data_IF_905034159007
#
_entry.id   IF_905034159007
#
_cell.length_a   1.000
_cell.length_b   1.000
_cell.length_c   1.000
_cell.angle_alpha   90.00
_cell.angle_beta   90.00
_cell.angle_gamma   90.00
#
_symmetry.space_group_name_H-M   'P 1'
#
loop_
_entity.id
_entity.type
_entity.pdbx_description
1 polymer ?
#
# COMPACT_ATOMS: atom_id res chain seq x y z
N UNK A 1 -2.63 -15.39 -20.35
CA UNK A 1 -2.56 -14.69 -20.03
C UNK A 1 -3.65 -13.28 -20.02
N UNK A 2 -4.85 -13.18 -19.64
CA UNK A 2 -6.71 -13.04 -18.96
C UNK A 2 -5.83 -11.35 -19.28
N UNK A 3 -6.26 -10.69 -20.32
CA UNK A 3 -6.50 -9.08 -20.47
C UNK A 3 -6.65 -8.14 -19.35
N UNK A 4 -7.77 -8.94 -18.51
CA UNK A 4 -8.29 -8.14 -16.82
C UNK A 4 -6.34 -8.59 -16.06
N UNK A 5 -6.30 -9.45 -15.95
CA UNK A 5 -4.73 -9.03 -15.53
C UNK A 5 -3.95 -7.55 -15.58
N UNK A 6 -3.81 -6.86 -16.81
CA UNK A 6 -2.88 -5.61 -17.38
C UNK A 6 -3.63 -4.98 -16.68
N UNK A 7 -5.53 -4.33 -16.80
CA UNK A 7 -5.69 -3.75 -16.38
C UNK A 7 -6.17 -3.25 -15.07
N UNK A 8 -6.24 -4.17 -13.67
CA UNK A 8 -6.20 -3.73 -12.06
C UNK A 8 -4.69 -3.36 -12.27
N UNK A 9 -3.59 -4.00 -12.51
CA UNK A 9 -2.19 -3.52 -12.37
C UNK A 9 -1.77 -2.05 -12.94
N UNK A 10 -2.50 -1.68 -13.80
CA UNK A 10 -2.76 -0.37 -14.67
C UNK A 10 -3.50 0.83 -13.82
N UNK A 11 -4.55 0.40 -13.17
CA UNK A 11 -4.87 1.37 -12.11
C UNK A 11 -4.28 1.90 -10.96
N UNK A 12 -3.77 0.66 -9.94
CA UNK A 12 -2.69 1.01 -8.96
C UNK A 12 -1.68 1.46 -9.31
N UNK A 13 -0.83 1.72 -10.64
CA UNK A 13 -0.03 2.36 -11.00
C UNK A 13 -0.61 3.59 -11.34
N UNK A 14 -1.65 3.96 -12.20
CA UNK A 14 -2.18 5.41 -12.45
C UNK A 14 -2.29 6.05 -11.43
N UNK A 15 -2.77 5.65 -10.21
CA UNK A 15 -2.74 6.29 -8.69
C UNK A 15 -1.53 6.79 -8.16
N UNK A 16 -0.46 6.51 -8.77
CA UNK A 16 0.74 6.44 -7.87
C UNK A 16 1.05 7.51 -8.77
N UNK A 17 0.59 8.26 -9.98
CA UNK A 17 2.05 9.31 -10.57
C UNK A 17 1.35 10.73 -10.26
N UNK A 18 1.44 11.13 -9.23
CA UNK A 18 1.66 13.04 -8.68
C UNK A 18 1.77 12.82 -7.23
N UNK A 19 3.58 13.47 -7.05
CA UNK A 19 3.79 14.23 -6.60
C UNK A 19 5.43 14.44 -6.49
N UNK A 20 6.17 14.56 -7.54
CA UNK A 20 7.77 14.79 -6.84
C UNK A 20 7.59 16.51 -6.22
N UNK A 21 7.91 16.19 -5.38
CA UNK A 21 8.71 17.57 -4.44
C UNK A 21 9.60 16.80 -3.32
N UNK A 22 10.79 17.36 -4.12
CA UNK A 22 12.22 17.09 -3.35
C UNK A 22 12.28 17.83 -1.64
N UNK A 23 12.59 16.64 -0.61
CA UNK A 23 12.83 17.36 0.54
C UNK A 23 13.71 16.48 1.77
N UNK A 24 14.63 16.94 3.05
CA UNK A 24 15.41 16.54 3.34
C UNK A 24 15.18 15.75 4.53
N UNK A 25 15.91 14.54 4.76
CA UNK A 25 15.91 14.27 6.27
C UNK A 25 14.62 13.45 6.82
N UNK A 26 14.54 11.79 6.52
CA UNK A 26 14.16 10.27 7.04
C UNK A 26 14.96 9.68 6.71
N UNK A 27 15.27 8.84 7.90
CA UNK A 27 16.23 7.45 7.85
C UNK A 27 15.53 6.63 6.80
N UNK A 28 16.12 6.69 5.39
CA UNK A 28 15.13 5.87 4.52
C UNK A 28 15.33 3.92 5.11
N UNK A 29 14.68 3.51 5.67
CA UNK A 29 14.60 2.07 6.47
C UNK A 29 13.59 1.42 5.25
N UNK A 30 12.75 2.06 4.57
CA UNK A 30 11.86 2.04 3.31
C UNK A 30 11.99 2.55 2.21
N UNK A 31 12.48 1.46 0.92
CA UNK A 31 12.62 2.36 -0.09
C UNK A 31 11.87 3.15 -0.52
N UNK A 32 11.87 4.44 -0.50
CA UNK A 32 11.48 5.59 -0.92
C UNK A 32 10.71 5.51 -2.33
N UNK A 33 9.50 5.58 -2.56
CA UNK A 33 8.98 5.40 -3.45
C UNK A 33 8.19 3.81 -3.86
N UNK A 34 8.27 2.95 -2.69
CA UNK A 34 8.43 2.06 -2.72
C UNK A 34 7.02 1.46 -2.57
N UNK A 35 6.49 -0.09 -3.88
CA UNK A 35 5.27 -0.22 -3.04
C UNK A 35 5.73 -1.61 -3.18
N UNK A 36 4.73 -2.07 -1.87
CA UNK A 36 4.74 -3.59 -1.35
C UNK A 36 3.45 -4.23 -1.18
N UNK A 37 3.48 -5.24 -2.18
CA UNK A 37 2.17 -6.38 -2.13
C UNK A 37 2.11 -7.45 -1.86
N UNK A 38 0.65 -7.62 -1.80
CA UNK A 38 0.59 -9.15 -0.78
C UNK A 38 -0.84 -9.47 -1.63
N UNK A 39 -0.54 -10.35 -2.47
CA UNK A 39 -1.59 -11.18 -3.50
C UNK A 39 -2.20 -12.71 -2.72
N UNK A 40 -3.31 -12.44 -3.08
CA UNK A 40 -4.23 -13.82 -2.41
C UNK A 40 -5.34 -14.41 -3.37
N UNK A 41 -5.76 -15.22 -2.90
CA UNK A 41 -6.90 -15.87 -3.95
C UNK A 41 -8.39 -14.56 -3.74
N UNK A 42 -8.32 -14.02 -2.93
CA UNK A 42 -9.45 -13.14 -2.46
C UNK A 42 -8.53 -11.56 -2.76
N UNK A 43 -7.94 -11.40 -3.78
CA UNK A 43 -7.55 -10.15 -3.97
C UNK A 43 -6.20 -9.83 -3.64
N UNK A 44 -5.75 -8.40 -3.51
CA UNK A 44 -4.47 -7.95 -3.35
C UNK A 44 -4.75 -6.69 -2.38
N UNK A 45 -3.92 -6.82 -1.50
CA UNK A 45 -2.81 -5.72 -0.59
C UNK A 45 -1.32 -5.34 -0.87
N UNK A 46 -1.96 -3.76 -0.66
CA UNK A 46 -0.96 -3.03 -0.89
C UNK A 46 -0.16 -1.66 0.38
N UNK A 47 0.95 -1.60 -0.01
CA UNK A 47 1.41 -0.41 0.48
C UNK A 47 2.10 0.18 -0.09
N UNK A 48 2.06 1.39 -0.62
CA UNK A 48 2.45 2.67 -1.05
C UNK A 48 3.06 3.47 -0.36
N UNK A 49 4.38 3.24 -0.31
CA UNK A 49 5.27 4.49 0.95
C UNK A 49 5.75 5.53 0.10
N UNK A 50 5.22 6.59 0.70
CA UNK A 50 5.77 8.01 -0.14
C UNK A 50 7.16 8.98 0.68
N UNK A 51 8.28 9.48 0.19
CA UNK A 51 9.34 9.83 0.88
C UNK A 51 8.92 11.09 1.98
N UNK A 52 7.72 11.64 1.69
CA UNK A 52 7.15 12.59 2.44
C UNK A 52 6.47 12.13 3.73
N UNK A 53 6.77 10.71 3.99
CA UNK A 53 6.40 10.40 5.50
C UNK A 53 4.82 9.98 5.13
N UNK A 54 3.87 9.86 3.87
CA UNK A 54 2.86 9.19 3.64
C UNK A 54 2.84 7.95 3.38
N UNK A 55 1.46 7.36 3.42
CA UNK A 55 1.29 5.92 3.02
C UNK A 55 -0.05 5.64 2.12
N UNK A 56 0.04 5.09 1.00
CA UNK A 56 -1.35 4.56 0.85
C UNK A 56 -1.31 3.24 1.08
N UNK A 57 -2.66 2.71 1.94
CA UNK A 57 -3.24 1.61 1.45
C UNK A 57 -4.35 1.02 1.09
N UNK A 58 -4.46 0.04 0.15
CA UNK A 58 -5.27 -0.51 -0.90
C UNK A 58 -5.32 -1.56 -0.68
N UNK A 59 -6.49 -2.30 -0.53
CA UNK A 59 -7.65 -3.19 -0.99
C UNK A 59 -8.22 -3.45 -2.24
N UNK A 60 -7.40 -4.22 -2.86
CA UNK A 60 -8.29 -5.05 -4.08
C UNK A 60 -8.85 -6.48 -4.51
N UNK A 61 -9.97 -6.04 -3.54
CA UNK A 61 -10.56 -8.06 -3.73
C UNK A 61 -11.33 -8.17 -5.12
N UNK A 62 -11.20 -9.79 -5.30
CA UNK A 62 -11.50 -10.10 -6.15
C UNK A 62 -12.87 -10.05 -6.85
N UNK A 63 -13.96 -9.89 -6.13
CA UNK A 63 -14.99 -9.58 -6.18
C UNK A 63 -15.22 -7.99 -7.05
N UNK A 64 -14.39 -7.49 -7.03
CA UNK A 64 -14.63 -5.82 -7.53
C UNK A 64 -14.46 -5.19 -6.81
N UNK A 65 -14.63 -5.38 -5.45
CA UNK A 65 -14.42 -4.64 -4.25
C UNK A 65 -13.15 -3.78 -4.07
N UNK A 66 -13.34 -2.40 -4.22
CA UNK A 66 -12.06 -1.60 -3.77
C UNK A 66 -12.14 -0.45 -2.80
N UNK A 67 -10.77 -0.57 -1.85
CA UNK A 67 -11.10 0.42 -0.70
C UNK A 67 -9.50 1.10 -1.01
N UNK A 68 -8.92 2.10 -0.56
CA UNK A 68 -8.31 3.02 0.13
C UNK A 68 -8.10 3.98 1.13
N UNK A 69 -7.22 3.84 1.31
CA UNK A 69 -6.69 4.63 2.90
C UNK A 69 -5.49 5.14 2.66
N UNK A 70 -5.73 6.56 2.53
CA UNK A 70 -4.15 7.22 3.25
C UNK A 70 -4.03 7.37 4.69
N UNK A 71 -2.67 7.46 4.84
CA UNK A 71 -1.92 7.48 6.29
C UNK A 71 -0.71 8.61 6.37
N UNK A 72 -0.16 7.97 7.38
CA UNK A 72 1.60 8.34 7.56
C UNK A 72 1.94 7.31 8.31
N UNK A 73 3.41 7.33 7.94
CA UNK A 73 4.12 6.68 8.91
C UNK A 73 5.85 7.13 9.25
N UNK A 74 6.17 6.24 9.90
CA UNK A 74 7.67 6.36 10.77
C UNK A 74 8.31 5.46 10.49
N UNK A 75 9.47 5.35 10.74
CA UNK A 75 10.38 4.39 10.45
C UNK A 75 11.65 4.57 11.89
N UNK A 76 11.84 3.06 12.44
CA UNK A 76 12.95 3.07 13.60
C UNK A 76 13.36 2.01 13.70
N UNK A 77 15.02 1.52 12.98
CA UNK A 77 15.70 0.27 13.21
C UNK A 77 14.59 -0.81 12.61
N UNK A 78 14.48 -0.36 10.93
CA UNK A 78 13.71 -1.64 10.28
C UNK A 78 12.36 -1.75 11.08
N UNK A 79 11.84 -1.25 11.71
CA UNK A 79 10.30 -0.98 11.78
C UNK A 79 9.66 -0.32 11.39
N UNK A 80 8.34 0.06 10.97
CA UNK A 80 7.60 0.95 10.51
C UNK A 80 5.93 0.93 11.12
N UNK A 81 5.85 1.96 11.89
CA UNK A 81 4.56 2.21 12.36
C UNK A 81 3.97 2.89 10.85
N UNK A 82 2.81 2.60 11.11
CA UNK A 82 1.82 3.46 10.11
C UNK A 82 0.52 3.46 10.42
N UNK A 83 -0.11 5.07 10.68
CA UNK A 83 -1.25 5.43 10.86
C UNK A 83 -2.22 5.73 10.10
N UNK A 84 -3.24 5.28 9.78
CA UNK A 84 -4.35 5.04 9.06
C UNK A 84 -5.42 5.92 8.94
N UNK A 85 -5.21 6.76 8.07
CA UNK A 85 -6.88 8.00 8.36
C UNK A 85 -8.14 7.07 7.49
N UNK A 86 -9.45 7.84 7.60
CA UNK A 86 -10.27 7.79 7.04
C UNK A 86 -10.05 7.48 5.42
N UNK A 87 -10.79 6.61 5.07
CA UNK A 87 -10.43 6.24 3.91
C UNK A 87 -12.08 6.47 2.77
N UNK A 88 -11.62 5.75 1.69
CA UNK A 88 -12.76 5.98 0.09
C UNK A 88 -13.04 4.44 -0.08
N UNK A 89 -14.02 3.88 -0.95
CA UNK A 89 -14.30 3.09 -1.62
C UNK A 89 -15.29 2.75 -2.69
N UNK A 90 -15.35 1.17 -3.63
CA UNK A 90 -16.75 1.34 -4.13
C UNK A 90 -16.53 -0.41 -3.83
N UNK A 91 -17.64 -0.83 -3.45
CA UNK A 91 -18.14 -2.54 -3.41
C UNK A 91 -18.34 -2.83 -5.08
N UNK A 92 -17.96 -4.44 -4.89
CA UNK A 92 -19.01 -4.95 -5.98
C UNK A 92 -19.84 -4.71 -7.06
N UNK A 93 -21.00 -3.69 -6.04
CA UNK A 93 -22.11 -3.57 -6.72
C UNK A 93 -21.71 -1.80 -7.32
N UNK A 94 -20.72 -1.86 -7.61
CA UNK A 94 -20.47 -0.06 -8.30
C UNK A 94 -20.77 1.40 -7.00
N UNK A 95 -21.04 0.89 -5.71
CA UNK A 95 -21.60 1.49 -4.61
C UNK A 95 -20.28 2.30 -4.05
N UNK A 96 -20.06 3.78 -4.29
CA UNK A 96 -19.00 4.15 -3.88
C UNK A 96 -19.64 4.99 -1.99
N UNK A 97 -18.11 4.91 -1.43
CA UNK A 97 -18.39 5.21 -0.24
C UNK A 97 -17.37 6.04 0.29
N UNK A 98 -17.54 6.91 1.51
CA UNK A 98 -16.50 7.84 1.76
C UNK A 98 -16.68 7.77 3.28
N UNK A 99 -15.48 8.17 3.62
CA UNK A 99 -15.85 8.51 5.30
C UNK A 99 -14.98 6.87 5.91
N UNK A 100 -14.66 6.27 5.35
CA UNK A 100 -14.55 4.70 5.78
C UNK A 100 -13.67 4.91 6.97
N UNK A 101 -14.06 4.31 8.19
CA UNK A 101 -12.82 4.18 8.75
C UNK A 101 -11.90 2.68 8.96
N UNK A 102 -10.58 2.98 9.02
CA UNK A 102 -10.20 1.82 9.20
C UNK A 102 -10.30 0.54 10.16
N UNK A 103 -10.12 -0.96 9.43
CA UNK A 103 -10.60 -1.64 10.49
C UNK A 103 -9.08 -2.05 11.23
N UNK A 104 -8.01 -1.47 10.82
CA UNK A 104 -6.77 -1.01 11.52
C UNK A 104 -6.02 0.10 11.41
N UNK A 105 -6.15 0.99 12.56
CA UNK A 105 -5.77 2.27 11.96
C UNK A 105 -4.50 2.42 12.55
N UNK A 106 -4.11 1.51 13.32
CA UNK A 106 -2.84 1.82 13.06
C UNK A 106 -2.10 -0.45 13.08
N UNK A 107 -0.96 0.11 12.17
CA UNK A 107 -0.07 -1.23 11.75
C UNK A 107 1.24 -1.24 11.34
N UNK A 108 1.65 -2.28 12.27
CA UNK A 108 3.38 -1.97 12.53
C UNK A 108 3.82 -3.19 11.39
N UNK A 109 4.75 -2.82 10.86
CA UNK A 109 5.85 -4.21 9.60
C UNK A 109 6.91 -3.73 9.93
N UNK A 110 7.37 -4.82 9.65
CA UNK A 110 9.13 -5.13 9.51
C UNK A 110 9.57 -5.32 8.19
N UNK A 111 10.62 -4.40 7.93
CA UNK A 111 11.30 -4.33 6.92
C UNK A 111 12.24 -5.41 7.11
N UNK A 112 12.37 -6.78 5.89
CA UNK A 112 13.68 -7.50 5.55
C UNK A 112 13.57 -7.91 4.08
N UNK A 113 14.82 -7.28 3.71
CA UNK A 113 15.73 -7.10 2.86
C UNK A 113 14.16 -6.47 1.97
N UNK A 114 13.89 -6.98 0.85
CA UNK A 114 12.69 -6.67 0.04
C UNK A 114 11.14 -6.89 -0.20
N UNK A 115 11.11 -7.37 1.81
CA UNK A 115 10.11 -7.80 1.94
C UNK A 115 9.65 -6.97 2.85
N UNK A 116 8.28 -6.75 3.52
CA UNK A 116 7.40 -5.90 4.65
C UNK A 116 6.76 -7.15 5.07
N UNK A 117 6.92 -7.16 6.43
CA UNK A 117 6.47 -8.07 7.24
C UNK A 117 5.36 -7.72 8.19
N UNK A 118 3.85 -7.71 7.66
CA UNK A 118 2.43 -7.50 9.05
C UNK A 118 2.11 -8.80 10.24
N UNK A 119 2.85 -8.38 10.89
CA UNK A 119 2.80 -9.18 12.50
C UNK A 119 1.02 -8.96 12.79
N UNK A 120 0.13 -9.04 12.23
CA UNK A 120 -1.00 -9.11 11.74
C UNK A 120 -1.85 -10.09 12.38
N UNK A 121 -2.94 -10.15 13.59
CA UNK A 121 -4.25 -11.75 14.25
C UNK A 121 -3.09 -12.81 14.52
N UNK A 122 -1.71 -12.86 14.56
CA UNK A 122 -1.09 -13.84 15.08
C UNK A 122 -0.62 -14.44 14.45
N UNK A 123 -0.37 -13.69 13.02
CA UNK A 123 0.10 -14.55 12.05
C UNK A 123 1.14 -13.63 10.75
N UNK A 124 2.05 -14.22 10.66
CA UNK A 124 3.19 -13.70 9.20
C UNK A 124 2.48 -12.96 8.18
N UNK A 125 2.31 -11.88 7.45
CA UNK A 125 1.75 -11.43 6.28
C UNK A 125 2.90 -11.08 5.35
N UNK A 126 3.49 -11.58 4.66
CA UNK A 126 4.79 -10.84 3.70
C UNK A 126 4.00 -10.24 2.32
N UNK A 127 4.38 -9.44 2.07
CA UNK A 127 4.53 -8.43 0.96
C UNK A 127 6.06 -8.27 0.21
N UNK A 128 5.98 -8.07 -0.61
CA UNK A 128 6.93 -8.23 -1.64
C UNK A 128 7.22 -6.91 -2.43
N UNK A 129 7.89 -6.22 -2.53
CA UNK A 129 8.77 -4.93 -3.09
C UNK A 129 8.34 -5.11 -4.91
N UNK A 130 7.57 -4.06 -5.32
CA UNK A 130 7.52 -4.21 -6.68
C UNK A 130 8.81 -3.05 -6.92
N UNK A 131 9.42 -3.13 -7.62
CA UNK A 131 10.78 -2.26 -8.29
C UNK A 131 9.84 -1.18 -9.43
N UNK A 132 9.70 -0.09 -8.78
CA UNK A 132 9.42 0.94 -9.56
C UNK A 132 10.20 1.09 -10.62
N UNK A 133 10.11 0.31 -11.92
CA UNK A 133 10.87 0.47 -13.24
C UNK A 133 11.65 2.01 -13.69
N UNK A 134 11.92 2.05 -12.98
CA UNK A 134 12.53 3.46 -13.76
C UNK A 134 13.81 3.18 -14.17
N UNK A 135 13.38 2.42 -15.68
CA UNK A 135 14.13 2.65 -16.69
C UNK A 135 14.86 3.63 -17.20
N UNK A 136 16.16 4.06 -16.36
CA UNK A 136 17.25 5.36 -17.52
C UNK A 136 16.44 5.60 -18.75
#
# INVERSE_FOLDING_TARGET
MTMDNLMNISKLLATTFLAFISFNGIAADVDDGATYINKRAYGTVAFSFQPNGKVQYVLDYSDGSFYEFEGTYTTSEGKINVSLEEGHGENSAGIKMDHLAPNRPDIKLIKEGDLLIDMAYGGKVIFHSIASNTEK
#
